data_IF_266835987508
#
_entry.id   IF_266835987508
#
_cell.length_a   1.000
_cell.length_b   1.000
_cell.length_c   1.000
_cell.angle_alpha   90.00
_cell.angle_beta   90.00
_cell.angle_gamma   90.00
#
_symmetry.space_group_name_H-M   'P 1'
#
loop_
_entity.id
_entity.type
_entity.pdbx_description
1 polymer ?
#
# COMPACT_ATOMS: atom_id res chain seq x y z
N UNK A 1 32.84 1.08 -3.86
CA UNK A 1 32.49 2.95 -2.62
C UNK A 1 31.11 3.27 -3.49
N UNK A 2 30.13 3.73 -3.66
CA UNK A 2 29.09 4.24 -4.17
C UNK A 2 29.40 5.72 -4.11
N UNK A 3 29.40 6.68 -5.03
CA UNK A 3 29.66 7.75 -5.46
C UNK A 3 28.95 8.77 -4.68
N UNK A 4 29.29 9.95 -3.79
CA UNK A 4 28.30 10.76 -2.82
C UNK A 4 27.29 11.49 -3.45
N UNK A 5 27.34 11.89 -5.20
CA UNK A 5 27.07 12.82 -5.71
C UNK A 5 25.77 12.10 -6.02
N UNK A 6 25.58 10.76 -6.19
CA UNK A 6 24.34 9.45 -6.43
C UNK A 6 23.58 9.21 -5.00
N UNK A 7 24.38 9.57 -4.19
CA UNK A 7 23.58 9.46 -2.38
C UNK A 7 22.93 10.83 -2.66
N UNK A 8 23.76 12.28 -2.34
CA UNK A 8 22.63 13.58 -2.26
C UNK A 8 21.55 13.18 -3.59
N UNK A 9 21.67 13.10 -4.79
CA UNK A 9 20.93 12.92 -5.60
C UNK A 9 19.31 12.37 -4.95
N UNK A 10 19.69 11.14 -4.56
CA UNK A 10 18.77 9.97 -4.17
C UNK A 10 17.89 10.46 -2.80
N UNK A 11 19.13 11.31 -1.93
CA UNK A 11 18.25 11.73 -0.71
C UNK A 11 17.69 13.41 -1.04
N UNK A 12 17.71 14.10 -1.58
CA UNK A 12 17.34 15.14 -2.10
C UNK A 12 15.89 14.87 -3.11
N UNK A 13 15.67 14.12 -4.16
CA UNK A 13 14.64 13.67 -4.34
C UNK A 13 13.70 12.76 -3.04
N UNK A 14 14.06 11.98 -2.04
CA UNK A 14 13.03 11.95 -0.74
C UNK A 14 12.58 12.96 0.38
N UNK A 15 13.92 13.82 0.38
CA UNK A 15 13.31 15.20 1.62
C UNK A 15 12.40 15.88 0.78
N UNK A 16 12.40 16.39 -0.92
CA UNK A 16 11.52 16.94 -1.56
C UNK A 16 10.21 16.42 -1.10
N UNK A 17 9.50 14.99 -1.33
CA UNK A 17 8.52 14.83 -1.18
C UNK A 17 8.32 14.51 -0.20
N UNK A 18 8.89 14.43 1.14
CA UNK A 18 8.81 15.07 2.63
C UNK A 18 8.17 16.39 3.15
N UNK A 19 9.48 17.44 2.27
CA UNK A 19 9.22 18.76 2.79
C UNK A 19 8.03 19.05 1.72
N UNK A 20 7.26 18.72 0.83
CA UNK A 20 6.29 19.03 0.53
C UNK A 20 5.28 18.31 -0.45
N UNK A 21 4.18 18.73 -0.89
CA UNK A 21 2.79 17.77 -1.14
C UNK A 21 1.79 18.05 0.50
N UNK A 22 0.26 17.27 -0.07
CA UNK A 22 -0.33 16.91 1.20
C UNK A 22 0.38 16.36 2.42
N UNK A 23 0.02 17.11 3.53
CA UNK A 23 0.14 16.36 4.58
C UNK A 23 1.18 17.76 5.04
N UNK A 24 2.20 18.10 4.24
CA UNK A 24 3.10 19.02 4.75
C UNK A 24 2.82 20.64 4.97
N UNK A 25 2.46 20.68 6.07
CA UNK A 25 1.40 21.71 6.81
C UNK A 25 2.04 22.29 8.17
N UNK A 26 2.54 23.62 8.71
CA UNK A 26 2.92 23.80 9.73
C UNK A 26 1.59 24.08 10.50
N UNK A 27 1.63 23.31 11.84
CA UNK A 27 0.25 23.74 12.48
C UNK A 27 0.25 24.89 13.85
N UNK A 28 -0.64 25.58 13.37
CA UNK A 28 -0.88 26.94 14.15
C UNK A 28 -0.38 26.88 15.42
N UNK A 29 0.34 27.70 16.09
CA UNK A 29 0.34 27.58 17.62
C UNK A 29 -0.57 28.68 18.39
N UNK A 30 -1.70 29.20 17.70
CA UNK A 30 -2.66 29.98 18.29
C UNK A 30 -4.14 29.44 18.14
N UNK A 31 -4.61 28.13 17.46
CA UNK A 31 -5.45 27.30 17.20
C UNK A 31 -6.43 27.10 18.26
N UNK A 32 -7.82 27.20 18.18
CA UNK A 32 -8.96 27.17 19.45
C UNK A 32 -8.65 25.58 19.99
N UNK A 33 -8.18 24.55 19.15
CA UNK A 33 -7.70 23.32 19.31
C UNK A 33 -6.69 22.80 18.86
N UNK A 34 -5.61 22.68 19.97
CA UNK A 34 -4.55 22.55 19.07
C UNK A 34 -4.04 21.00 19.05
N UNK A 35 -3.97 20.23 17.76
CA UNK A 35 -3.49 18.81 17.59
C UNK A 35 -2.18 18.57 18.50
N UNK A 36 -2.59 17.67 19.60
CA UNK A 36 -1.25 17.23 20.60
C UNK A 36 -0.36 16.10 20.14
N UNK A 37 -1.22 15.27 20.16
CA UNK A 37 -1.18 13.82 19.81
C UNK A 37 -1.68 12.69 18.30
N UNK A 38 -0.72 12.40 17.92
CA UNK A 38 -1.52 11.56 16.60
C UNK A 38 -1.39 10.12 17.28
N UNK A 39 -2.00 9.32 17.25
CA UNK A 39 -2.07 7.60 17.61
C UNK A 39 -2.43 6.74 16.45
N UNK A 40 -1.64 5.82 15.93
CA UNK A 40 -2.65 4.82 14.32
C UNK A 40 -2.37 3.43 14.82
N UNK A 41 -3.16 2.86 14.49
CA UNK A 41 -3.36 1.51 14.73
C UNK A 41 -3.20 0.66 13.07
N UNK A 42 -1.89 -0.11 12.57
CA UNK A 42 -1.75 -0.39 11.39
C UNK A 42 -1.67 -1.87 11.30
N UNK A 43 -2.93 -2.61 10.49
CA UNK A 43 -2.01 -4.04 10.50
C UNK A 43 -1.06 -4.09 9.32
N UNK A 44 -0.08 -5.16 9.18
CA UNK A 44 0.97 -5.29 8.91
C UNK A 44 0.93 -6.76 8.47
N UNK A 45 1.53 -7.14 7.01
CA UNK A 45 1.77 -8.75 6.44
C UNK A 45 0.47 -8.35 4.84
N UNK A 46 0.64 -9.62 4.60
CA UNK A 46 -0.23 -10.62 3.72
C UNK A 46 -1.87 -9.75 4.16
N UNK A 47 -2.29 -8.92 3.24
CA UNK A 47 -3.53 -8.12 2.97
C UNK A 47 -4.46 -8.84 1.95
N UNK A 48 -5.71 -9.72 2.33
CA UNK A 48 -6.23 -10.81 1.65
C UNK A 48 -7.49 -9.35 0.84
N UNK A 49 -7.75 -8.61 1.27
CA UNK A 49 -7.89 -7.25 0.67
C UNK A 49 -7.15 -5.92 0.76
N UNK A 50 -6.19 -5.39 -0.11
CA UNK A 50 -5.61 -4.52 -0.17
C UNK A 50 -6.15 -3.43 -0.30
N UNK A 51 -7.53 -3.05 -1.09
CA UNK A 51 -8.10 -1.79 -0.98
C UNK A 51 -8.32 -1.00 0.71
N UNK A 52 -8.69 -2.25 1.00
CA UNK A 52 -9.31 -1.81 2.38
C UNK A 52 -7.93 -1.43 3.56
N UNK A 53 -7.15 -1.31 3.60
CA UNK A 53 -6.16 -1.60 4.42
C UNK A 53 -4.62 -0.23 3.93
N UNK A 54 -4.48 0.13 2.17
CA UNK A 54 -4.02 0.65 1.19
C UNK A 54 -4.21 2.13 2.44
N UNK A 55 -5.32 3.01 2.41
CA UNK A 55 -5.60 4.37 2.45
C UNK A 55 -5.25 4.72 3.75
N UNK A 56 -4.94 3.84 5.09
CA UNK A 56 -4.32 4.16 6.27
C UNK A 56 -2.64 3.72 5.93
N UNK A 57 -2.24 3.23 5.32
CA UNK A 57 -0.75 2.95 5.24
C UNK A 57 -0.06 4.20 4.65
N UNK A 58 -0.82 4.23 3.51
CA UNK A 58 -0.39 5.38 2.35
C UNK A 58 -0.28 7.08 2.98
N UNK A 59 -1.71 6.65 4.30
CA UNK A 59 -1.39 8.06 4.88
C UNK A 59 -0.39 8.20 5.49
N UNK A 60 0.58 7.29 6.72
CA UNK A 60 1.22 6.98 7.20
C UNK A 60 2.45 7.33 6.48
N UNK A 61 2.77 6.44 5.22
CA UNK A 61 3.84 6.20 4.81
C UNK A 61 4.21 7.85 3.83
N UNK A 62 2.96 9.08 3.46
CA UNK A 62 2.78 9.98 2.89
C UNK A 62 2.81 11.22 3.67
N UNK A 63 1.53 11.70 4.04
CA UNK A 63 1.06 12.58 4.76
C UNK A 63 1.02 12.98 6.28
N UNK A 64 1.68 11.88 6.46
CA UNK A 64 1.36 11.76 8.35
C UNK A 64 3.20 11.96 8.33
N UNK A 65 4.54 11.53 7.70
CA UNK A 65 5.50 11.84 7.82
C UNK A 65 5.96 13.68 6.97
N UNK A 66 5.04 14.20 6.61
CA UNK A 66 5.11 15.29 5.91
C UNK A 66 4.71 16.52 7.18
N UNK A 67 3.20 15.91 7.75
CA UNK A 67 3.26 16.62 8.85
C UNK A 67 4.21 16.78 10.25
N UNK A 68 4.53 15.67 10.29
CA UNK A 68 6.17 15.56 11.23
C UNK A 68 7.18 16.01 11.16
N UNK A 69 7.47 16.20 9.72
CA UNK A 69 8.62 17.30 9.44
C UNK A 69 8.80 18.45 9.74
N UNK A 70 7.15 19.06 9.44
CA UNK A 70 7.43 20.48 9.83
C UNK A 70 6.33 20.55 11.32
N UNK A 71 6.39 19.78 11.90
CA UNK A 71 5.68 20.05 13.42
C UNK A 71 6.74 19.02 14.39
N UNK A 72 7.80 19.08 14.67
CA UNK A 72 8.70 18.14 15.38
C UNK A 72 7.73 17.91 16.45
N UNK A 73 7.83 18.72 17.25
CA UNK A 73 6.67 18.54 18.45
C UNK A 73 5.36 17.75 18.63
N UNK A 74 5.16 17.71 17.76
CA UNK A 74 3.96 16.75 17.83
C UNK A 74 3.90 15.06 17.74
N UNK A 75 3.44 14.95 18.93
CA UNK A 75 3.75 13.20 19.31
C UNK A 75 2.97 12.41 18.69
N UNK A 76 3.87 11.69 17.97
CA UNK A 76 2.88 10.67 17.11
C UNK A 76 3.78 8.86 16.98
N UNK A 77 2.87 8.24 17.18
CA UNK A 77 2.92 6.80 17.76
C UNK A 77 2.07 6.17 16.52
N UNK A 78 3.00 4.97 16.05
CA UNK A 78 1.98 3.75 15.38
C UNK A 78 2.46 2.68 15.85
N UNK A 79 1.43 1.95 16.03
CA UNK A 79 1.38 0.14 16.63
C UNK A 79 0.86 -0.45 15.15
N UNK A 80 2.15 -0.79 15.02
CA UNK A 80 2.00 -2.27 13.55
C UNK A 80 2.02 -3.63 14.43
N UNK A 81 1.05 -4.08 13.91
CA UNK A 81 0.14 -4.93 14.28
C UNK A 81 0.18 -6.44 13.27
N UNK A 82 1.09 -7.64 13.62
CA UNK A 82 0.69 -8.50 12.61
C UNK A 82 -0.50 -9.03 12.30
N UNK A 83 -0.84 -8.69 10.89
CA UNK A 83 -2.43 -9.29 10.71
C UNK A 83 -2.82 -10.87 10.76
N UNK A 84 -3.35 -10.77 11.54
CA UNK A 84 -3.88 -12.35 12.24
C UNK A 84 -5.31 -12.40 11.98
N UNK A 85 -5.63 -11.50 12.39
CA UNK A 85 -7.66 -11.50 12.87
C UNK A 85 -8.10 -10.28 12.21
N UNK A 86 -8.67 -9.77 10.95
CA UNK A 86 -8.87 -9.05 10.38
C UNK A 86 -8.88 -7.33 11.88
N UNK A 87 -8.10 -6.99 12.21
CA UNK A 87 -8.10 -6.19 13.72
C UNK A 87 -7.99 -5.05 12.72
N UNK A 88 -9.08 -3.89 13.40
CA UNK A 88 -9.62 -2.76 13.21
C UNK A 88 -8.56 -1.86 13.20
N UNK A 89 -8.01 -1.19 11.52
CA UNK A 89 -7.27 -0.37 11.44
C UNK A 89 -7.74 1.35 11.92
N UNK A 90 -7.86 2.19 12.94
CA UNK A 90 -8.17 3.07 12.94
C UNK A 90 -7.25 4.18 13.67
N UNK A 91 -7.26 5.35 14.18
CA UNK A 91 -6.32 6.45 14.10
C UNK A 91 -6.87 7.37 15.43
N UNK A 92 -6.42 7.41 16.21
CA UNK A 92 -6.88 8.03 17.52
C UNK A 92 -6.09 10.04 17.16
N UNK A 93 -6.71 10.92 17.41
CA UNK A 93 -5.97 12.31 17.52
C UNK A 93 -6.77 13.14 18.73
N UNK A 94 -5.53 13.21 19.45
CA UNK A 94 -6.13 14.23 20.46
C UNK A 94 -5.82 15.73 20.12
N UNK A 95 -6.37 16.44 20.41
CA UNK A 95 -6.56 17.70 20.84
C UNK A 95 -6.38 18.41 21.72
N UNK A 96 -5.36 19.65 22.53
CA UNK A 96 -5.63 19.86 23.72
C UNK A 96 -6.06 21.88 22.82
N UNK A 97 -6.58 22.26 24.18
CA UNK A 97 -7.70 23.70 24.05
C UNK A 97 -7.64 24.05 25.78
N UNK A 98 -7.15 25.32 26.14
CA UNK A 98 -8.79 26.58 27.04
C UNK A 98 -9.44 26.53 26.66
N UNK A 99 -9.84 26.20 25.71
CA UNK A 99 -11.69 26.64 25.45
C UNK A 99 -12.58 25.11 25.80
N UNK A 100 -12.99 24.55 26.41
CA UNK A 100 -14.05 23.70 26.47
C UNK A 100 -14.87 23.45 25.60
N UNK A 101 -15.16 24.68 25.40
CA UNK A 101 -16.65 24.39 24.15
C UNK A 101 -16.23 24.64 22.32
N UNK A 102 -14.65 24.62 22.02
CA UNK A 102 -14.09 24.81 21.15
C UNK A 102 -13.90 23.03 20.74
N UNK A 103 -13.28 22.30 22.16
CA UNK A 103 -12.95 20.84 22.11
C UNK A 103 -14.45 20.18 21.83
N UNK A 104 -15.59 20.93 22.20
CA UNK A 104 -16.95 20.00 22.38
C UNK A 104 -17.92 20.10 20.93
N UNK A 105 -17.35 21.06 20.16
CA UNK A 105 -17.87 21.08 18.89
C UNK A 105 -16.93 20.14 17.77
N UNK A 106 -15.71 19.42 18.41
CA UNK A 106 -14.82 18.40 17.68
C UNK A 106 -15.89 17.39 17.15
N UNK A 107 -16.85 16.79 16.51
CA UNK A 107 -17.13 15.67 15.93
C UNK A 107 -16.66 14.75 15.37
N UNK A 108 -16.44 13.36 16.23
CA UNK A 108 -15.56 12.36 15.03
C UNK A 108 -16.90 12.39 13.98
N UNK A 109 -16.88 12.75 13.43
CA UNK A 109 -17.53 12.99 12.01
C UNK A 109 -17.22 11.12 11.14
N UNK A 110 -18.02 10.23 10.68
CA UNK A 110 -17.69 8.81 10.19
C UNK A 110 -17.12 9.61 8.93
N UNK A 111 -16.32 9.37 8.64
CA UNK A 111 -15.49 9.07 7.24
C UNK A 111 -16.39 8.72 6.36
N UNK A 112 -16.32 9.26 5.07
CA UNK A 112 -17.38 8.67 4.14
C UNK A 112 -16.58 7.23 3.65
N UNK A 113 -16.80 5.77 4.25
CA UNK A 113 -16.66 4.91 3.71
C UNK A 113 -16.48 4.93 1.97
N UNK A 114 -15.24 4.71 1.33
CA UNK A 114 -15.58 4.71 0.15
C UNK A 114 -16.02 3.71 -0.55
N UNK A 115 -17.30 3.73 -1.64
CA UNK A 115 -18.25 2.81 -2.09
C UNK A 115 -17.45 1.88 -2.52
N UNK A 116 -16.29 0.65 -2.10
CA UNK A 116 -15.88 -0.32 -2.34
C UNK A 116 -16.39 -0.92 -3.96
N UNK A 117 -16.10 -0.72 -5.27
CA UNK A 117 -17.06 -1.15 -5.99
C UNK A 117 -16.11 -2.56 -5.83
N UNK A 118 -16.50 -3.12 -5.12
CA UNK A 118 -16.63 -5.10 -5.25
C UNK A 118 -17.22 -5.59 -6.27
N UNK A 119 -16.10 -5.18 -7.50
CA UNK A 119 -15.97 -5.73 -8.92
C UNK A 119 -16.70 -6.99 -8.42
N UNK A 120 -17.94 -7.70 -8.73
CA UNK A 120 -18.15 -9.23 -8.63
C UNK A 120 -17.28 -9.93 -9.61
N UNK A 121 -16.43 -10.86 -8.07
CA UNK A 121 -14.87 -11.68 -8.59
C UNK A 121 -15.95 -12.48 -9.95
N UNK A 122 -15.37 -11.98 -11.18
CA UNK A 122 -16.16 -12.68 -12.12
C UNK A 122 -15.23 -14.62 -11.59
N UNK A 123 -16.32 -15.05 -11.97
CA UNK A 123 -16.23 -16.86 -11.29
C UNK A 123 -15.24 -16.83 -12.61
N UNK A 124 -14.44 -16.69 -12.53
CA UNK A 124 -13.37 -17.22 -12.98
C UNK A 124 -13.83 -19.03 -14.21
N UNK A 125 -14.60 -19.14 -14.23
CA UNK A 125 -15.34 -20.20 -15.05
C UNK A 125 -15.45 -19.17 -16.45
N UNK A 126 -15.63 -18.34 -16.43
CA UNK A 126 -15.28 -17.68 -17.99
C UNK A 126 -14.68 -17.52 -18.10
N UNK A 127 -13.20 -17.12 -17.69
CA UNK A 127 -11.90 -16.71 -18.59
C UNK A 127 -11.33 -18.28 -18.65
N UNK A 128 -11.74 -19.10 -17.62
CA UNK A 128 -11.09 -20.97 -18.26
C UNK A 128 -12.15 -20.72 -19.13
N UNK A 129 -12.93 -21.25 -19.36
CA UNK A 129 -13.86 -21.25 -20.91
C UNK A 129 -13.23 -21.00 -21.93
N UNK A 130 -12.81 -19.32 -21.74
CA UNK A 130 -12.33 -18.77 -22.94
C UNK A 130 -10.99 -19.26 -23.29
N UNK A 131 -10.34 -19.56 -22.72
CA UNK A 131 -9.15 -20.35 -22.47
C UNK A 131 -8.89 -21.27 -23.48
N UNK A 132 -9.82 -22.22 -22.60
CA UNK A 132 -10.37 -23.23 -23.41
C UNK A 132 -10.98 -23.58 -24.82
N UNK A 133 -11.59 -22.79 -24.84
CA UNK A 133 -11.74 -22.75 -26.55
C UNK A 133 -11.13 -22.13 -27.35
N UNK A 134 -10.09 -20.97 -26.76
CA UNK A 134 -8.86 -20.68 -27.54
C UNK A 134 -8.13 -22.14 -27.80
N UNK A 135 -7.70 -22.64 -26.73
CA UNK A 135 -6.64 -23.47 -27.32
C UNK A 135 -7.51 -24.55 -28.16
N UNK A 136 -8.71 -24.70 -27.85
CA UNK A 136 -9.44 -25.83 -29.01
C UNK A 136 -9.75 -25.36 -30.88
N UNK A 137 -9.34 -24.04 -30.19
CA UNK A 137 -9.17 -23.43 -31.78
C UNK A 137 -8.04 -23.27 -32.35
N UNK A 138 -6.95 -23.15 -31.73
CA UNK A 138 -5.46 -23.42 -31.66
C UNK A 138 -5.02 -24.88 -32.05
N UNK A 139 -5.86 -25.73 -31.99
CA UNK A 139 -5.46 -27.01 -32.09
C UNK A 139 -6.29 -27.88 -33.31
N UNK A 140 -7.77 -27.00 -33.75
CA UNK A 140 -8.53 -27.39 -34.99
C UNK A 140 -7.59 -26.33 -36.16
N UNK A 141 -6.89 -25.73 -35.98
CA UNK A 141 -6.35 -24.74 -37.06
C UNK A 141 -4.93 -25.04 -37.32
N UNK A 142 -4.00 -26.10 -36.77
CA UNK A 142 -3.21 -26.91 -36.61
C UNK A 142 -2.84 -28.02 -37.44
N UNK A 143 -3.87 -28.67 -38.32
CA UNK A 143 -3.73 -29.51 -39.42
C UNK A 143 -4.47 -30.08 -40.35
N UNK A 144 -4.61 -29.01 -41.59
CA UNK A 144 -4.89 -29.31 -43.17
C UNK A 144 -4.19 -30.17 -43.55
N UNK A 145 -4.71 -31.82 -43.00
CA UNK A 145 -4.08 -33.06 -43.92
C UNK A 145 -3.65 -32.73 -45.07
N UNK A 146 -3.00 -33.19 -45.72
CA UNK A 146 -2.96 -33.05 -47.46
C UNK A 146 -2.35 -34.28 -48.00
N UNK A 147 -2.98 -35.08 -47.20
CA UNK A 147 -3.05 -37.27 -48.10
C UNK A 147 -4.31 -37.24 -48.14
N UNK A 148 -4.91 -37.90 -48.85
CA UNK A 148 -5.86 -38.75 -49.68
C UNK A 148 -5.07 -40.31 -49.67
N UNK A 149 -6.27 -41.22 -49.06
CA UNK A 149 -5.96 -42.46 -49.71
C UNK A 149 -4.57 -43.51 -48.94
N UNK A 150 -4.49 -44.21 -47.83
CA UNK A 150 -5.00 -45.57 -48.26
C UNK A 150 -5.87 -46.93 -47.25
N UNK A 151 -6.16 -48.20 -47.39
CA UNK A 151 -6.70 -48.70 -46.58
C UNK A 151 -6.28 -49.80 -45.86
N UNK A 152 -6.61 -49.79 -45.00
CA UNK A 152 -6.59 -51.34 -43.98
C UNK A 152 -5.51 -52.31 -44.05
N UNK A 153 -5.28 -52.40 -42.88
CA UNK A 153 -4.21 -53.43 -42.03
C UNK A 153 -4.54 -53.90 -40.80
N UNK A 154 -5.04 -55.13 -40.29
CA UNK A 154 -6.06 -55.11 -39.00
C UNK A 154 -4.49 -55.85 -38.32
N UNK A 155 -5.11 -55.71 -36.71
CA UNK A 155 -4.19 -55.27 -35.94
C UNK A 155 -2.94 -56.90 -35.45
N UNK A 156 -2.23 -56.07 -33.83
CA UNK A 156 -1.45 -57.45 -33.53
C UNK A 156 -1.01 -56.23 -32.33
N UNK A 157 -1.80 -57.77 -31.14
CA UNK A 157 -1.87 -57.68 -29.51
C UNK A 157 -0.42 -57.39 -29.36
N UNK A 158 0.31 -56.68 -28.10
CA UNK A 158 1.45 -57.38 -27.35
C UNK A 158 0.96 -55.99 -26.27
N UNK A 159 0.32 -56.23 -25.31
CA UNK A 159 1.16 -56.81 -23.96
C UNK A 159 2.14 -56.20 -23.29
N UNK A 160 1.69 -55.86 -21.86
CA UNK A 160 3.01 -55.17 -21.00
C UNK A 160 3.68 -53.78 -20.73
N UNK A 161 3.34 -52.67 -20.15
CA UNK A 161 2.96 -53.14 -18.84
C UNK A 161 3.81 -52.00 -18.41
N UNK A 162 3.37 -51.09 -17.68
CA UNK A 162 3.83 -50.02 -16.65
C UNK A 162 3.25 -49.18 -15.48
N UNK A 163 2.78 -49.70 -14.40
CA UNK A 163 1.89 -49.08 -13.45
C UNK A 163 2.26 -47.35 -13.42
N UNK A 164 1.04 -46.94 -13.61
CA UNK A 164 1.27 -45.47 -13.19
C UNK A 164 0.81 -45.25 -11.16
N UNK A 165 1.32 -44.74 -10.50
CA UNK A 165 1.15 -45.18 -9.07
C UNK A 165 -0.52 -43.93 -9.02
N UNK A 166 -1.32 -44.46 -8.78
CA UNK A 166 -2.87 -43.18 -8.71
C UNK A 166 -2.74 -42.24 -7.41
N UNK A 167 -2.25 -41.25 -7.99
CA UNK A 167 -2.23 -40.06 -6.82
C UNK A 167 -3.50 -39.48 -6.55
N UNK A 168 -4.34 -40.25 -5.43
CA UNK A 168 -5.76 -39.53 -4.63
C UNK A 168 -5.36 -38.13 -4.56
N UNK A 169 -6.13 -37.86 -5.73
CA UNK A 169 -6.60 -36.12 -5.75
C UNK A 169 -7.44 -35.70 -4.29
N UNK A 170 -7.04 -35.93 -3.11
CA UNK A 170 -7.45 -35.22 -1.68
C UNK A 170 -8.25 -34.30 -2.27
N UNK A 171 -9.71 -34.02 -2.29
CA UNK A 171 -10.52 -32.64 -2.65
C UNK A 171 -10.58 -32.30 -0.87
N UNK A 172 -10.44 -30.72 -1.02
CA UNK A 172 -10.15 -30.13 -0.09
C UNK A 172 -12.15 -29.80 0.25
N UNK A 173 -12.65 -30.46 1.32
CA UNK A 173 -13.95 -30.71 1.60
C UNK A 173 -13.89 -29.33 2.04
N UNK A 174 -15.74 -28.38 1.61
CA UNK A 174 -15.77 -27.34 2.19
C UNK A 174 -15.92 -26.85 3.64
N UNK A 175 -15.03 -26.56 4.57
CA UNK A 175 -15.15 -25.48 5.51
C UNK A 175 -16.39 -25.06 5.91
N UNK A 176 -17.37 -25.31 6.12
CA UNK A 176 -18.60 -24.63 6.47
C UNK A 176 -17.84 -23.76 7.80
N UNK A 177 -18.07 -22.46 7.30
CA UNK A 177 -17.24 -21.46 7.76
C UNK A 177 -18.57 -21.19 9.04
N UNK A 178 -17.96 -21.45 10.30
CA UNK A 178 -19.18 -20.97 11.51
C UNK A 178 -18.85 -19.89 11.89
N UNK A 179 -19.66 -19.17 11.76
CA UNK A 179 -20.29 -17.56 12.07
C UNK A 179 -19.22 -17.48 13.72
N UNK A 180 -18.01 -17.03 13.38
CA UNK A 180 -16.99 -16.98 15.02
C UNK A 180 -18.14 -15.53 15.37
N UNK A 181 -18.65 -15.86 16.32
CA UNK A 181 -18.76 -15.27 17.74
C UNK A 181 -17.30 -14.16 18.03
N UNK A 182 -17.95 -13.22 17.92
CA UNK A 182 -17.06 -12.26 18.44
C UNK A 182 -16.90 -12.18 19.84
N UNK A 183 -16.20 -12.56 20.44
CA UNK A 183 -15.85 -12.06 22.39
C UNK A 183 -15.56 -10.99 21.94
N UNK A 184 -16.24 -9.91 22.93
CA UNK A 184 -15.96 -8.79 23.08
C UNK A 184 -15.02 -8.46 24.45
N UNK A 185 -13.79 -9.14 24.28
CA UNK A 185 -12.94 -8.85 25.34
C UNK A 185 -11.25 -8.19 25.15
N UNK A 186 -11.43 -7.31 24.00
CA UNK A 186 -9.99 -6.46 23.64
C UNK A 186 -10.58 -4.48 23.54
N UNK A 187 -11.95 -4.63 24.20
CA UNK A 187 -12.40 -3.06 24.22
C UNK A 187 -11.96 -2.19 25.17
N UNK A 188 -11.17 -2.28 26.09
CA UNK A 188 -10.58 -1.80 27.37
C UNK A 188 -9.96 -0.62 27.06
N UNK A 189 -9.69 -0.20 25.29
CA UNK A 189 -9.82 0.95 25.11
C UNK A 189 -10.63 1.48 24.35
N UNK A 190 -12.16 1.27 24.67
CA UNK A 190 -13.21 1.96 24.33
C UNK A 190 -12.61 3.60 24.00
N UNK A 191 -12.91 4.46 22.90
CA UNK A 191 -12.95 5.62 22.38
C UNK A 191 -13.88 6.69 23.24
N UNK A 192 -12.92 6.61 24.55
CA UNK A 192 -14.13 8.12 25.13
C UNK A 192 -13.69 8.79 24.82
N UNK A 193 -14.70 9.70 23.87
CA UNK A 193 -14.75 11.10 23.44
C UNK A 193 -15.23 11.58 24.15
N UNK A 194 -14.72 11.61 25.79
CA UNK A 194 -14.51 12.42 26.54
C UNK A 194 -13.54 13.44 27.29
N UNK A 195 -13.94 14.60 27.61
CA UNK A 195 -12.51 15.79 27.59
C UNK A 195 -12.42 15.79 29.05
N UNK A 196 -11.23 15.75 29.20
CA UNK A 196 -10.76 15.03 30.17
C UNK A 196 -9.85 16.24 30.31
N UNK A 197 -10.04 17.08 32.10
CA UNK A 197 -9.05 18.32 32.16
C UNK A 197 -8.06 17.57 32.50
N UNK A 198 -6.83 18.76 32.26
CA UNK A 198 -5.74 17.93 32.45
C UNK A 198 -5.21 19.68 33.67
N UNK A 199 -4.62 18.87 34.44
CA UNK A 199 -3.88 20.09 35.37
C UNK A 199 -2.70 20.69 35.15
N UNK A 200 -2.28 21.61 34.99
CA UNK A 200 -1.02 22.60 34.34
C UNK A 200 -0.07 22.26 35.53
N UNK A 201 1.10 21.71 34.86
CA UNK A 201 2.14 21.05 35.81
C UNK A 201 2.33 22.44 36.44
N UNK A 202 2.94 22.13 37.93
CA UNK A 202 2.65 23.17 38.32
C UNK A 202 4.42 23.50 38.20
N UNK A 203 4.43 24.95 38.31
CA UNK A 203 5.38 25.94 37.81
C UNK A 203 6.66 25.77 38.71
N UNK A 204 8.25 25.20 38.17
CA UNK A 204 9.44 24.61 38.86
C UNK A 204 9.28 26.38 39.57
N UNK A 205 9.92 26.28 40.78
CA UNK A 205 9.87 27.27 41.62
C UNK A 205 11.08 28.00 41.55
N UNK A 206 12.02 27.81 40.71
CA UNK A 206 13.14 28.26 39.99
C UNK A 206 13.62 29.33 39.22
N UNK A 207 12.47 28.96 38.44
CA UNK A 207 11.93 30.30 37.22
C UNK A 207 11.49 31.47 37.13
N UNK A 208 12.10 32.28 37.25
CA UNK A 208 11.80 33.85 37.87
C UNK A 208 10.82 34.05 36.66
N UNK A 209 9.88 33.95 35.96
CA UNK A 209 9.48 34.87 34.81
C UNK A 209 8.19 34.49 34.05
N UNK A 210 7.13 33.90 35.10
CA UNK A 210 5.89 33.71 34.54
C UNK A 210 4.70 34.34 35.80
N UNK A 211 4.36 35.51 35.99
CA UNK A 211 3.02 35.74 37.43
C UNK A 211 1.86 35.52 36.35
N UNK A 212 1.76 34.82 35.36
CA UNK A 212 0.44 34.29 35.20
C UNK A 212 -0.10 33.36 35.33
N UNK A 213 -1.55 33.24 35.58
CA UNK A 213 -2.30 32.42 36.27
C UNK A 213 -2.40 31.11 35.90
N UNK A 214 -2.25 29.99 36.38
CA UNK A 214 -1.86 28.16 35.77
C UNK A 214 -3.78 28.39 35.12
N UNK A 215 -3.18 28.18 33.96
CA UNK A 215 -4.67 28.06 33.05
C UNK A 215 -5.37 26.40 33.03
N UNK A 216 -6.59 26.65 32.69
CA UNK A 216 -6.89 25.13 33.28
C UNK A 216 -7.21 24.45 31.65
N UNK A 217 -6.15 23.03 30.83
CA UNK A 217 -6.32 22.69 30.00
C UNK A 217 -6.92 21.69 29.47
N UNK A 218 -7.76 21.40 28.57
CA UNK A 218 -8.83 20.35 28.43
C UNK A 218 -8.31 19.28 26.82
N UNK A 219 -8.37 18.32 26.97
CA UNK A 219 -7.72 17.45 26.01
C UNK A 219 -9.25 16.61 25.54
N UNK A 220 -9.32 16.41 24.11
CA UNK A 220 -10.49 15.35 24.30
C UNK A 220 -9.77 14.62 22.81
N UNK A 221 -9.81 13.39 22.65
CA UNK A 221 -9.39 12.36 21.75
C UNK A 221 -10.68 12.00 21.10
N UNK A 222 -10.49 11.40 19.52
CA UNK A 222 -11.17 11.33 18.80
C UNK A 222 -10.57 10.13 18.07
N UNK A 223 -11.60 9.15 17.88
CA UNK A 223 -11.02 7.63 17.44
C UNK A 223 -11.55 7.74 16.12
N UNK A 224 -11.10 7.47 14.53
CA UNK A 224 -11.88 6.83 13.75
C UNK A 224 -11.60 5.62 12.89
N UNK A 225 -12.48 5.05 12.10
CA UNK A 225 -11.99 3.92 11.56
C UNK A 225 -11.19 3.99 10.18
N UNK A 226 -10.37 3.61 9.88
CA UNK A 226 -9.79 3.62 8.24
C UNK A 226 -9.76 2.79 7.56
N UNK A 227 -10.96 1.48 8.02
CA UNK A 227 -11.05 0.92 6.96
C UNK A 227 -11.75 1.10 5.80
N UNK A 228 -11.04 0.81 4.88
CA UNK A 228 -11.53 1.06 3.40
C UNK A 228 -11.31 2.62 3.31
N UNK A 229 -11.06 3.35 4.03
CA UNK A 229 -10.88 5.15 3.64
C UNK A 229 -9.48 4.88 3.13
N UNK A 230 -10.04 6.02 2.11
CA UNK A 230 -8.22 6.81 1.42
C UNK A 230 -7.82 7.80 1.45
N UNK A 231 -6.56 7.90 2.07
CA UNK A 231 -5.17 8.53 2.33
C UNK A 231 -5.17 9.79 2.58
N UNK A 232 -6.35 10.59 1.04
CA UNK A 232 -6.75 12.06 0.78
C UNK A 232 -7.72 12.04 1.86
N UNK A 233 -8.81 11.32 2.19
CA UNK A 233 -10.00 11.52 2.99
C UNK A 233 -9.63 11.68 4.02
N UNK A 234 -8.55 11.07 4.78
CA UNK A 234 -8.03 10.67 6.37
C UNK A 234 -7.25 12.46 6.82
N UNK A 235 -6.69 12.38 5.26
CA UNK A 235 -5.95 13.86 5.60
C UNK A 235 -7.09 15.10 5.36
N UNK A 236 -7.92 15.06 4.32
CA UNK A 236 -8.87 16.05 4.57
C UNK A 236 -9.99 15.91 5.85
N UNK A 237 -10.04 15.30 6.23
CA UNK A 237 -10.50 15.14 7.78
C UNK A 237 -9.82 15.89 8.45
N UNK A 238 -8.69 15.16 8.95
CA UNK A 238 -7.55 16.35 10.02
C UNK A 238 -7.73 17.45 9.36
N UNK A 239 -7.68 18.27 8.35
CA UNK A 239 -7.72 19.12 8.44
C UNK A 239 -8.68 20.29 8.44
N UNK A 240 -10.09 19.40 8.48
CA UNK A 240 -11.16 20.38 8.63
C UNK A 240 -10.97 20.50 10.20
N UNK A 241 -10.72 19.47 10.77
CA UNK A 241 -10.92 19.87 12.30
C UNK A 241 -9.86 20.53 13.06
N UNK A 242 -8.49 20.83 12.06
CA UNK A 242 -7.50 21.80 12.89
C UNK A 242 -7.62 22.73 12.37
N UNK A 243 -8.23 23.21 11.49
CA UNK A 243 -8.51 24.94 10.54
C UNK A 243 -7.27 24.83 9.84
N UNK A 244 -6.27 23.61 9.14
CA UNK A 244 -5.25 23.83 8.09
C UNK A 244 -5.55 24.20 7.28
N UNK A 245 -4.31 24.93 6.31
CA UNK A 245 -4.40 24.91 4.41
C UNK A 245 -4.25 23.82 4.32
N UNK A 246 -4.22 23.48 2.69
CA UNK A 246 -4.05 22.39 2.29
C UNK A 246 -2.54 22.09 2.21
N UNK A 247 -2.04 22.74 1.75
CA UNK A 247 -0.52 22.42 1.82
C UNK A 247 0.79 23.94 1.90
N UNK A 248 1.72 23.57 2.31
CA UNK A 248 2.42 24.94 2.08
C UNK A 248 2.94 25.48 0.58
N UNK A 249 2.42 27.04 0.42
CA UNK A 249 3.54 27.01 -0.88
C UNK A 249 4.74 26.76 -0.49
N UNK A 250 5.14 25.68 -1.97
CA UNK A 250 6.41 25.89 -2.31
C UNK A 250 7.42 27.37 -2.71
N UNK A 251 8.32 27.62 -2.27
CA UNK A 251 9.03 29.02 -2.56
C UNK A 251 9.65 28.78 -3.92
N UNK A 252 9.70 29.50 -4.73
CA UNK A 252 9.94 29.50 -5.95
C UNK A 252 12.10 29.07 -6.51
N UNK A 253 12.63 29.04 -5.24
CA UNK A 253 13.70 28.57 -5.94
C UNK A 253 13.28 26.07 -5.56
N UNK A 254 13.20 26.31 -4.32
CA UNK A 254 12.73 24.70 -3.94
C UNK A 254 12.11 24.24 -5.35
N UNK A 255 11.88 25.06 -6.17
CA UNK A 255 10.74 24.40 -7.49
C UNK A 255 11.05 24.40 -8.42
N UNK A 256 12.87 25.27 -8.80
CA UNK A 256 13.74 24.89 -9.26
C UNK A 256 14.58 23.73 -9.43
N UNK A 257 15.01 23.64 -8.27
CA UNK A 257 15.82 22.24 -7.78
C UNK A 257 15.14 20.69 -8.01
N UNK A 258 13.68 20.51 -7.91
CA UNK A 258 12.58 20.02 -7.97
C UNK A 258 12.93 19.47 -9.72
N UNK A 259 12.30 20.91 -10.40
CA UNK A 259 12.61 20.91 -12.23
C UNK A 259 13.45 20.00 -12.49
N UNK A 260 14.76 20.64 -11.64
CA UNK A 260 15.99 19.56 -12.33
C UNK A 260 16.07 17.88 -11.98
N UNK A 261 15.58 17.49 -10.71
CA UNK A 261 15.30 16.66 -10.09
C UNK A 261 14.27 15.34 -11.18
N UNK A 262 13.63 16.27 -11.65
CA UNK A 262 11.97 15.82 -12.06
C UNK A 262 12.92 15.58 -13.98
N UNK A 263 13.90 16.55 -14.19
CA UNK A 263 14.34 16.30 -16.04
C UNK A 263 15.37 15.14 -15.64
N UNK A 264 16.24 15.25 -14.77
CA UNK A 264 17.29 14.23 -15.12
C UNK A 264 16.56 12.32 -14.40
N UNK A 265 15.26 12.49 -13.65
CA UNK A 265 14.35 11.85 -13.75
C UNK A 265 13.71 10.98 -15.20
N UNK A 266 13.55 11.76 -15.53
CA UNK A 266 12.82 11.50 -17.29
C UNK A 266 14.03 11.16 -17.91
N UNK A 267 15.03 11.78 -17.99
CA UNK A 267 16.63 11.03 -18.69
C UNK A 267 16.93 9.82 -18.47
N UNK A 268 16.77 9.56 -16.99
CA UNK A 268 17.18 8.02 -16.19
C UNK A 268 15.97 7.13 -17.18
N UNK A 269 14.69 7.80 -17.09
CA UNK A 269 13.76 6.71 -17.56
C UNK A 269 13.86 6.45 -18.85
N UNK A 270 14.41 6.96 -19.83
CA UNK A 270 15.11 6.82 -21.25
C UNK A 270 15.86 6.12 -21.53
N UNK A 271 17.09 6.17 -20.68
CA UNK A 271 18.01 5.34 -20.43
C UNK A 271 17.77 3.79 -20.06
N UNK A 272 17.01 3.81 -18.92
CA UNK A 272 16.45 2.76 -18.46
C UNK A 272 16.09 1.88 -20.04
N UNK A 273 15.03 2.36 -20.60
CA UNK A 273 14.58 1.49 -21.39
C UNK A 273 15.66 1.17 -22.73
N UNK A 274 16.37 2.16 -23.02
CA UNK A 274 17.33 1.80 -23.95
C UNK A 274 18.25 0.55 -23.88
N UNK A 275 18.78 0.67 -22.53
CA UNK A 275 19.42 -0.48 -21.64
C UNK A 275 19.18 -1.66 -21.88
N UNK A 276 17.60 -1.87 -21.58
CA UNK A 276 16.72 -2.83 -21.32
C UNK A 276 16.62 -3.46 -22.67
N UNK A 277 16.09 -2.80 -23.73
CA UNK A 277 16.16 -2.85 -25.20
C UNK A 277 17.31 -3.73 -25.63
N UNK A 278 18.72 -3.33 -25.46
CA UNK A 278 20.06 -3.56 -25.38
C UNK A 278 20.16 -4.85 -25.01
N UNK A 279 19.85 -5.44 -23.42
CA UNK A 279 19.85 -6.54 -22.63
C UNK A 279 19.19 -7.82 -23.61
N UNK A 280 17.75 -7.37 -24.06
CA UNK A 280 16.58 -8.01 -24.28
C UNK A 280 17.21 -8.40 -25.50
N UNK A 281 17.98 -7.81 -26.51
CA UNK A 281 18.23 -8.23 -28.02
C UNK A 281 19.48 -8.90 -27.68
N UNK A 282 20.54 -8.96 -26.71
CA UNK A 282 21.61 -9.50 -26.60
C UNK A 282 21.15 -11.16 -26.31
N UNK A 283 20.37 -10.90 -25.29
CA UNK A 283 19.73 -12.53 -24.94
C UNK A 283 18.62 -13.47 -25.89
N UNK A 284 18.06 -12.47 -26.88
CA UNK A 284 17.40 -13.05 -27.77
C UNK A 284 18.88 -13.63 -29.10
N UNK A 285 19.90 -13.03 -29.32
CA UNK A 285 20.73 -13.71 -29.69
C UNK A 285 21.52 -14.84 -29.42
N UNK A 286 21.70 -14.46 -27.99
CA UNK A 286 22.06 -15.56 -27.16
C UNK A 286 21.75 -16.86 -27.44
N UNK A 287 20.17 -16.72 -27.45
CA UNK A 287 18.79 -18.33 -26.94
C UNK A 287 18.89 -18.56 -28.75
N UNK A 288 19.61 -17.75 -29.85
CA UNK A 288 19.04 -17.79 -30.84
C UNK A 288 20.27 -19.37 -31.24
N UNK A 289 21.43 -18.32 -31.34
CA UNK A 289 23.04 -18.59 -31.17
C UNK A 289 23.10 -20.59 -30.27
N UNK A 290 22.50 -20.39 -29.49
CA UNK A 290 22.34 -21.65 -28.33
C UNK A 290 21.20 -22.99 -29.35
N UNK A 291 19.91 -22.53 -29.87
CA UNK A 291 19.11 -22.92 -30.54
C UNK A 291 20.03 -23.72 -32.01
N UNK A 292 20.52 -23.20 -32.21
CA UNK A 292 21.69 -23.04 -33.64
C UNK A 292 22.66 -24.58 -33.32
N UNK A 293 23.16 -24.22 -32.25
CA UNK A 293 24.43 -25.14 -31.81
C UNK A 293 23.56 -26.38 -31.29
N UNK A 294 22.54 -26.55 -30.54
CA UNK A 294 22.09 -27.93 -30.16
C UNK A 294 21.03 -28.27 -31.99
N UNK A 295 20.61 -27.27 -32.84
CA UNK A 295 20.08 -28.17 -33.72
C UNK A 295 21.44 -28.89 -34.28
N UNK A 296 22.55 -28.11 -34.52
CA UNK A 296 23.86 -28.35 -35.05
C UNK A 296 24.29 -30.40 -34.68
N UNK A 297 24.46 -29.92 -33.12
CA UNK A 297 25.21 -30.95 -32.45
C UNK A 297 23.27 -32.18 -32.26
N UNK A 298 22.90 -31.98 -32.77
CA UNK A 298 21.60 -33.01 -33.11
C UNK A 298 21.71 -33.88 -34.45
N UNK A 299 21.97 -32.77 -35.36
CA UNK A 299 22.01 -33.61 -37.32
C UNK A 299 23.67 -34.01 -36.98
N UNK A 300 24.76 -33.75 -36.32
CA UNK A 300 26.08 -34.46 -36.28
C UNK A 300 25.55 -35.82 -35.56
N UNK A 301 24.42 -35.59 -34.62
CA UNK A 301 24.81 -37.28 -34.01
C UNK A 301 24.06 -38.09 -34.66
N UNK A 302 23.02 -37.53 -35.24
CA UNK A 302 22.26 -38.80 -36.39
C UNK A 302 22.74 -38.82 -38.14
N UNK A 303 24.27 -38.61 -38.12
CA UNK A 303 24.96 -38.65 -38.99
C UNK A 303 25.97 -39.67 -38.92
N UNK A 304 25.75 -40.47 -37.28
CA UNK A 304 26.79 -40.93 -37.13
C UNK A 304 26.50 -42.94 -36.75
#
# INVERSE_FOLDING_TARGET
MVNAAKRMRALTDKLFHIKNGAGSVVLPESSQALLKSIYMRVPTGPYPNKEYYWGGRDFWHGELKRLKYWNPTLRTEIETIRNRENEPMYLTVEYESTDREALSQLKAYPLPKPQLKVKPRANNKTEQQEQEQNLREQRSAADPDPRKAQPAAQPRSVVEGLGYHHLQKLTPSPKTLQPVKLTPEILSHAPSDEIKVKAQPVADASSPQTTSPPQTTYSRSLTIPLAGVRHTEIWNWIRQHTGLPDHRRIPAPEMAEWQKVADHNRQAAKDRKLVKTGIDAMKREQLELKKAREAAERMAAEAT
#
